data_IF_506257383359
#
_entry.id   IF_506257383359
#
_cell.length_a   1.000
_cell.length_b   1.000
_cell.length_c   1.000
_cell.angle_alpha   90.00
_cell.angle_beta   90.00
_cell.angle_gamma   90.00
#
_symmetry.space_group_name_H-M   'P 1'
#
loop_
_entity.id
_entity.type
_entity.pdbx_description
1 polymer ?
#
# COMPACT_ATOMS: atom_id res chain seq x y z
N UNK A 1 3.99 28.62 -12.06
CA UNK A 1 4.97 28.34 -13.21
C UNK A 1 4.73 27.48 -14.22
N UNK A 2 4.12 28.82 -15.42
CA UNK A 2 4.69 28.50 -16.40
C UNK A 2 5.44 28.33 -17.40
N UNK A 3 5.73 26.71 -18.00
CA UNK A 3 6.70 26.48 -18.80
C UNK A 3 6.37 25.62 -19.66
N UNK A 4 5.85 25.00 -21.03
CA UNK A 4 5.95 23.93 -21.63
C UNK A 4 6.78 22.55 -21.77
N UNK A 5 6.12 21.64 -23.00
CA UNK A 5 6.33 21.00 -23.67
C UNK A 5 5.48 20.79 -24.72
N UNK A 6 5.29 21.38 -25.92
CA UNK A 6 4.88 20.69 -26.73
C UNK A 6 5.45 19.51 -27.83
N UNK A 7 4.87 18.48 -28.09
CA UNK A 7 4.97 17.91 -29.48
C UNK A 7 6.90 16.89 -28.81
N UNK A 8 6.16 15.41 -28.73
CA UNK A 8 6.51 14.19 -29.07
C UNK A 8 5.69 13.42 -30.50
N UNK A 9 6.70 13.41 -31.30
CA UNK A 9 6.25 13.25 -33.08
C UNK A 9 5.74 11.45 -32.55
N UNK A 10 4.39 11.33 -33.20
CA UNK A 10 4.06 10.30 -32.92
C UNK A 10 4.58 9.09 -33.90
N UNK A 11 5.47 8.31 -33.57
CA UNK A 11 6.09 7.03 -34.35
C UNK A 11 5.48 5.94 -33.92
N UNK A 12 4.77 5.57 -35.44
CA UNK A 12 4.09 4.58 -35.61
C UNK A 12 4.61 2.99 -35.19
N UNK A 13 4.00 2.65 -34.39
CA UNK A 13 4.48 1.33 -34.17
C UNK A 13 3.14 0.07 -33.05
N UNK A 14 3.05 -0.41 -34.20
CA UNK A 14 1.65 -1.81 -33.75
C UNK A 14 2.31 -2.45 -32.49
N UNK A 15 1.65 -2.38 -31.06
CA UNK A 15 1.49 -2.31 -29.77
C UNK A 15 1.56 -1.83 -28.55
N UNK A 16 -0.09 -2.10 -27.72
CA UNK A 16 -0.71 -1.72 -27.07
C UNK A 16 0.45 -0.28 -26.32
N UNK A 17 0.10 0.64 -27.07
CA UNK A 17 0.33 2.09 -26.59
C UNK A 17 0.09 2.29 -24.99
N UNK A 18 1.01 1.63 -23.75
CA UNK A 18 0.79 2.25 -22.74
C UNK A 18 0.82 3.84 -22.49
N UNK A 19 1.56 4.43 -23.13
CA UNK A 19 1.31 6.01 -22.52
C UNK A 19 0.13 6.41 -23.43
N UNK A 20 -0.47 6.22 -24.90
CA UNK A 20 -2.09 6.54 -25.17
C UNK A 20 -2.83 6.14 -24.38
N UNK A 21 -2.59 4.97 -23.46
CA UNK A 21 -3.39 4.10 -22.87
C UNK A 21 -3.42 5.18 -21.40
N UNK A 22 -2.48 5.64 -20.63
CA UNK A 22 -2.32 6.61 -19.55
C UNK A 22 -2.64 8.15 -20.66
N UNK A 23 -2.80 8.51 -21.30
CA UNK A 23 -3.28 9.45 -21.98
C UNK A 23 -4.58 9.88 -22.29
N UNK A 24 -5.15 8.77 -22.55
CA UNK A 24 -6.77 8.60 -22.83
C UNK A 24 -7.49 8.38 -21.19
N UNK A 25 -6.83 7.34 -20.07
CA UNK A 25 -7.41 7.62 -18.89
C UNK A 25 -6.98 9.26 -18.05
N UNK A 26 -5.98 9.57 -18.42
CA UNK A 26 -6.31 11.18 -18.22
C UNK A 26 -7.20 12.22 -18.80
N UNK A 27 -7.78 11.69 -20.02
CA UNK A 27 -9.21 12.25 -20.52
C UNK A 27 -10.23 11.49 -20.36
N UNK A 28 -10.69 10.31 -19.49
CA UNK A 28 -11.50 9.45 -19.17
C UNK A 28 -12.87 10.47 -18.33
N UNK A 29 -13.47 11.06 -18.18
CA UNK A 29 -13.96 11.74 -16.91
C UNK A 29 -14.42 10.85 -15.41
N UNK A 30 -14.51 9.17 -15.83
CA UNK A 30 -14.21 8.25 -15.18
C UNK A 30 -13.19 8.13 -13.91
N UNK A 31 -12.00 8.40 -14.45
CA UNK A 31 -10.50 8.64 -14.15
C UNK A 31 -10.91 10.18 -13.43
N UNK A 32 -11.83 10.58 -12.59
CA UNK A 32 -12.05 11.67 -12.10
C UNK A 32 -10.66 12.19 -11.21
N UNK A 33 -9.79 12.93 -11.22
CA UNK A 33 -8.92 12.99 -10.19
C UNK A 33 -8.98 12.38 -9.22
N UNK A 34 -8.30 11.88 -7.96
CA UNK A 34 -8.42 11.44 -6.65
C UNK A 34 -10.33 11.56 -6.33
N UNK A 35 -10.57 10.28 -6.46
CA UNK A 35 -11.95 9.73 -6.12
C UNK A 35 -12.02 9.97 -4.38
N UNK A 36 -12.92 10.85 -4.03
CA UNK A 36 -13.05 10.88 -2.66
C UNK A 36 -13.42 9.98 -1.67
N UNK A 37 -13.35 9.29 -1.87
CA UNK A 37 -13.69 7.91 -1.13
C UNK A 37 -12.49 6.98 -1.09
N UNK A 38 -12.53 6.68 0.22
CA UNK A 38 -11.10 5.68 0.55
C UNK A 38 -10.91 4.79 -0.48
N UNK A 39 -9.90 4.74 -1.05
CA UNK A 39 -9.44 3.09 -1.59
C UNK A 39 -9.16 2.06 -0.51
N UNK A 40 -10.30 1.63 -0.32
CA UNK A 40 -10.13 0.10 0.77
C UNK A 40 -9.53 -1.07 -0.42
N UNK A 41 -8.17 -0.91 -0.42
CA UNK A 41 -7.74 -2.37 -1.01
C UNK A 41 -7.97 -3.58 -0.71
N UNK A 42 -8.76 -4.13 0.37
CA UNK A 42 -8.81 -5.27 0.90
C UNK A 42 -10.46 -5.24 -0.18
N UNK A 43 -10.89 -4.52 -0.10
CA UNK A 43 -12.42 -4.81 -0.56
C UNK A 43 -12.87 -4.94 -2.26
N UNK A 44 -11.40 -4.45 -3.18
CA UNK A 44 -11.67 -4.70 -4.19
C UNK A 44 -11.19 -5.68 -4.66
N UNK A 45 -9.85 -6.40 -3.57
CA UNK A 45 -9.42 -7.21 -4.14
C UNK A 45 -10.54 -8.57 -3.63
N UNK A 46 -11.20 -8.34 -2.59
CA UNK A 46 -12.78 -9.54 -2.23
C UNK A 46 -13.54 -9.57 -3.62
N UNK A 47 -14.04 -8.13 -4.34
CA UNK A 47 -14.59 -8.11 -5.29
C UNK A 47 -14.22 -9.04 -6.93
N UNK A 48 -12.47 -9.14 -6.64
CA UNK A 48 -12.17 -9.84 -8.02
C UNK A 48 -12.00 -8.94 -8.85
N UNK A 49 -11.65 -7.21 -8.40
CA UNK A 49 -10.92 -6.17 -9.30
C UNK A 49 -9.49 -6.76 -9.75
N UNK A 50 -9.37 -6.55 -10.78
CA UNK A 50 -8.02 -6.47 -10.96
C UNK A 50 -7.25 -5.11 -10.78
N UNK A 51 -6.34 -5.60 -10.31
CA UNK A 51 -5.46 -4.27 -9.63
C UNK A 51 -4.07 -3.92 -9.95
N UNK A 52 -3.94 -3.15 -10.57
CA UNK A 52 -2.07 -2.52 -11.23
C UNK A 52 -1.71 -2.14 -9.80
N UNK A 53 -0.45 -2.89 -9.21
CA UNK A 53 0.68 -2.01 -8.14
C UNK A 53 1.88 -1.56 -8.86
N UNK A 54 2.93 -0.89 -8.46
CA UNK A 54 4.06 -0.82 -8.79
C UNK A 54 4.24 -1.16 -7.66
N UNK A 55 6.13 -1.09 -7.41
CA UNK A 55 7.00 -1.49 -6.68
C UNK A 55 8.19 -0.82 -6.63
N UNK A 56 8.21 -0.61 -5.18
CA UNK A 56 8.95 0.90 -4.74
C UNK A 56 10.40 0.77 -4.13
N UNK A 57 11.41 0.16 -4.88
CA UNK A 57 12.64 -0.30 -4.17
C UNK A 57 13.85 0.72 -3.52
N UNK A 58 13.61 1.95 -4.15
CA UNK A 58 14.02 3.25 -3.90
C UNK A 58 13.04 3.66 -2.47
N UNK A 59 13.68 4.27 -1.31
CA UNK A 59 13.13 4.30 -0.02
C UNK A 59 12.86 6.00 0.11
N UNK A 60 12.17 6.56 -1.27
CA UNK A 60 12.18 7.95 -1.54
C UNK A 60 10.77 8.54 -1.58
N UNK A 61 10.37 9.51 -0.51
CA UNK A 61 8.73 10.08 -0.20
C UNK A 61 8.67 10.93 -1.43
N UNK A 62 9.52 11.23 -2.17
CA UNK A 62 8.97 11.83 -3.75
C UNK A 62 8.74 11.01 -4.65
N UNK A 63 9.47 9.92 -4.70
CA UNK A 63 8.98 9.06 -5.63
C UNK A 63 8.23 8.27 -5.44
N UNK A 64 7.83 8.13 -4.31
CA UNK A 64 6.80 7.19 -3.81
C UNK A 64 5.07 8.09 -3.92
N UNK A 65 5.52 9.62 -3.67
CA UNK A 65 4.66 10.06 -4.13
C UNK A 65 4.07 10.76 -5.65
N UNK A 66 5.08 10.47 -6.46
CA UNK A 66 5.15 10.62 -7.96
C UNK A 66 4.23 9.52 -8.30
N UNK A 67 4.34 7.82 -7.77
CA UNK A 67 4.10 6.67 -8.08
C UNK A 67 2.57 6.46 -7.56
N UNK A 68 1.81 7.52 -6.87
CA UNK A 68 0.73 7.34 -6.17
C UNK A 68 -0.23 8.36 -7.23
N UNK A 69 0.20 9.45 -8.01
CA UNK A 69 -0.17 10.31 -8.76
C UNK A 69 -0.25 9.70 -9.91
N UNK A 70 0.56 8.74 -9.89
CA UNK A 70 0.62 8.42 -11.56
C UNK A 70 -0.63 7.08 -11.86
N UNK A 71 -1.24 6.98 -11.34
CA UNK A 71 -2.68 6.63 -11.29
C UNK A 71 -2.83 4.86 -11.04
N UNK A 72 -1.53 4.06 -10.16
CA UNK A 72 -1.72 2.93 -9.37
C UNK A 72 -2.42 2.67 -8.67
N UNK A 73 -3.03 1.44 -8.40
CA UNK A 73 -4.22 0.86 -7.50
C UNK A 73 -3.23 1.01 -5.85
N UNK A 74 -2.23 0.39 -6.31
CA UNK A 74 -1.50 0.26 -4.77
C UNK A 74 0.33 0.22 -5.34
N UNK A 75 0.56 1.05 -4.01
CA UNK A 75 2.69 1.05 -4.13
C UNK A 75 3.20 -0.35 -3.10
N UNK A 76 3.60 -1.19 -3.39
CA UNK A 76 4.97 -2.03 -2.76
C UNK A 76 5.44 -1.11 -2.33
N UNK A 77 6.21 -0.51 -0.69
CA UNK A 77 7.30 0.03 -0.50
C UNK A 77 8.24 -1.46 -0.10
N UNK A 78 9.09 -1.24 -0.93
CA UNK A 78 10.08 -3.25 -0.57
C UNK A 78 11.17 -3.19 0.46
N UNK A 79 11.10 -3.74 1.86
CA UNK A 79 12.04 -3.43 2.40
C UNK A 79 12.92 -5.14 2.73
N UNK A 80 12.53 -5.97 1.79
CA UNK A 80 13.20 -6.99 1.66
C UNK A 80 14.33 -6.56 0.08
N UNK A 81 14.43 -5.93 -0.80
CA UNK A 81 15.11 -5.89 -1.57
C UNK A 81 15.61 -4.55 -2.02
N UNK A 82 14.41 -3.51 -1.17
CA UNK A 82 14.76 -2.44 -1.13
C UNK A 82 15.58 -1.88 -0.18
N UNK A 83 16.14 -0.21 -0.73
CA UNK A 83 17.04 0.72 0.11
C UNK A 83 16.98 0.77 1.88
N UNK A 84 15.88 0.62 2.14
CA UNK A 84 15.58 0.86 3.54
C UNK A 84 14.58 -0.05 4.32
N UNK A 85 14.40 0.40 5.53
CA UNK A 85 13.79 -0.50 6.46
C UNK A 85 12.34 0.07 7.01
N UNK A 86 12.24 0.18 8.28
CA UNK A 86 10.53 1.13 8.89
C UNK A 86 11.13 2.53 9.12
N UNK A 87 12.27 2.70 9.47
CA UNK A 87 12.30 4.37 9.55
C UNK A 87 12.41 5.25 8.11
N UNK A 88 12.92 4.46 6.80
CA UNK A 88 12.46 5.09 5.35
C UNK A 88 11.30 4.41 4.99
N UNK A 89 10.75 3.57 5.23
CA UNK A 89 9.22 3.42 4.64
C UNK A 89 8.20 4.30 5.13
N UNK A 90 8.01 5.13 6.56
CA UNK A 90 7.20 5.86 6.75
C UNK A 90 7.19 6.98 6.25
N UNK A 91 8.43 8.20 6.00
CA UNK A 91 7.31 9.03 4.93
C UNK A 91 7.14 8.87 3.42
N UNK A 92 7.47 7.65 3.28
CA UNK A 92 6.95 6.92 1.95
C UNK A 92 5.59 6.62 2.16
N UNK A 93 5.35 6.23 2.94
CA UNK A 93 3.45 5.94 3.41
C UNK A 93 3.00 6.95 3.60
N UNK A 94 3.42 8.15 4.48
CA UNK A 94 3.16 9.43 4.40
C UNK A 94 2.73 10.06 2.71
N UNK A 95 3.44 10.31 1.86
CA UNK A 95 3.37 10.06 0.43
C UNK A 95 2.25 10.03 0.00
N UNK A 96 2.40 8.40 0.06
CA UNK A 96 1.19 8.10 -0.37
C UNK A 96 -0.04 8.02 -0.07
N UNK A 97 -0.21 8.15 1.07
CA UNK A 97 -1.73 8.55 1.84
C UNK A 97 -2.20 9.93 1.65
N UNK A 98 -1.05 10.96 1.41
CA UNK A 98 -0.87 12.02 1.09
C UNK A 98 -2.04 12.39 -0.76
N UNK A 99 -1.13 11.14 -1.53
CA UNK A 99 -1.93 11.08 -2.80
C UNK A 99 -3.11 9.71 -3.00
N UNK A 100 -3.40 9.85 -1.67
CA UNK A 100 -4.59 8.98 -1.42
C UNK A 100 -4.46 7.25 -2.07
N UNK A 101 -3.34 6.94 -2.14
CA UNK A 101 -2.83 5.80 -2.76
C UNK A 101 -2.62 4.33 -1.74
N UNK A 102 -3.65 3.36 -1.72
CA UNK A 102 -2.81 2.16 -0.69
C UNK A 102 -1.75 1.71 -0.76
N UNK A 103 -0.97 1.70 0.33
CA UNK A 103 0.34 1.34 0.19
C UNK A 103 0.38 -0.43 0.79
N UNK A 104 1.39 -1.20 0.22
CA UNK A 104 1.56 -2.62 0.79
C UNK A 104 3.35 -2.22 1.31
N UNK A 105 3.29 -3.07 2.48
CA UNK A 105 5.06 -3.06 2.82
C UNK A 105 5.41 -4.58 2.93
N UNK A 106 6.04 -4.35 1.32
CA UNK A 106 6.52 -6.23 2.02
C UNK A 106 7.81 -6.05 2.76
N UNK A 107 7.82 -7.15 3.75
CA UNK A 107 8.64 -7.45 4.57
C UNK A 107 10.27 -7.77 4.39
N UNK A 108 11.17 -7.87 5.06
CA UNK A 108 12.53 -8.33 4.76
C UNK A 108 12.43 -10.46 5.33
N UNK A 109 11.36 -10.94 6.16
CA UNK A 109 11.30 -11.64 6.59
C UNK A 109 10.56 -12.11 7.22
N UNK A 110 9.91 -13.69 7.30
CA UNK A 110 8.41 -13.77 7.84
C UNK A 110 8.71 -13.55 9.16
N UNK A 111 8.53 -12.59 9.84
CA UNK A 111 9.01 -12.12 11.36
C UNK A 111 7.93 -11.56 11.93
N UNK A 112 7.79 -11.77 13.46
CA UNK A 112 6.42 -10.93 13.95
C UNK A 112 7.01 -9.66 14.24
N UNK A 113 8.51 -9.42 14.60
CA UNK A 113 8.79 -7.94 15.05
C UNK A 113 8.65 -7.07 13.93
N UNK A 114 9.08 -7.79 12.78
CA UNK A 114 8.81 -6.76 11.15
C UNK A 114 7.56 -6.89 10.99
N UNK A 115 6.57 -7.90 11.49
CA UNK A 115 5.24 -7.69 11.74
C UNK A 115 4.52 -6.25 12.23
N UNK A 116 4.72 -6.60 13.60
CA UNK A 116 4.22 -5.43 14.52
C UNK A 116 4.74 -4.08 13.94
N UNK A 117 5.87 -3.57 14.02
CA UNK A 117 6.50 -2.59 13.66
C UNK A 117 6.00 -1.74 12.32
N UNK A 118 5.94 -2.59 11.29
CA UNK A 118 4.82 -2.34 10.11
C UNK A 118 3.63 -1.63 10.17
N UNK A 119 3.31 -3.04 10.85
CA UNK A 119 1.43 -2.48 10.63
C UNK A 119 1.18 -1.08 11.93
N UNK A 120 2.19 -1.26 12.74
CA UNK A 120 2.14 0.31 13.33
C UNK A 120 2.19 1.33 12.72
N UNK A 121 2.62 1.08 11.13
CA UNK A 121 2.95 2.43 10.56
C UNK A 121 1.67 2.72 9.58
N UNK A 122 0.76 1.89 9.64
CA UNK A 122 -0.59 1.88 8.75
C UNK A 122 -0.84 1.93 7.44
N UNK A 123 0.01 0.48 7.18
CA UNK A 123 -0.38 0.23 5.42
C UNK A 123 -1.85 -0.39 5.32
N UNK A 124 -2.05 -0.35 4.28
CA UNK A 124 -2.92 -1.43 3.79
C UNK A 124 -3.21 -2.75 3.93
N UNK A 125 -1.86 -3.33 3.38
CA UNK A 125 -1.50 -4.22 3.23
C UNK A 125 -0.42 -5.07 3.89
N UNK A 126 0.27 -6.08 4.26
CA UNK A 126 1.65 -6.44 4.41
C UNK A 126 1.86 -7.48 3.10
N UNK A 127 3.10 -7.89 2.79
CA UNK A 127 3.30 -9.12 1.91
C UNK A 127 4.94 -9.35 2.37
N UNK A 128 4.60 -10.84 2.85
CA UNK A 128 5.32 -11.92 3.79
C UNK A 128 6.20 -12.23 2.21
N UNK A 129 7.41 -12.25 2.50
CA UNK A 129 8.48 -13.20 1.38
C UNK A 129 7.82 -15.02 1.31
N UNK A 130 8.62 -15.22 0.58
CA UNK A 130 9.15 -16.91 0.68
C UNK A 130 7.36 -17.70 1.87
N UNK A 131 6.51 -17.52 0.98
CA UNK A 131 5.52 -18.05 1.91
C UNK A 131 5.43 -19.64 1.31
N UNK A 132 6.04 -20.85 1.33
CA UNK A 132 5.97 -22.05 0.73
C UNK A 132 4.99 -23.21 1.25
N UNK A 133 4.59 -22.66 2.59
CA UNK A 133 3.23 -23.82 3.11
C UNK A 133 2.51 -23.49 3.29
N UNK A 134 0.80 -24.11 3.78
CA UNK A 134 -0.26 -23.52 4.65
C UNK A 134 -0.07 -22.93 6.01
N UNK A 135 1.00 -23.88 6.96
CA UNK A 135 1.22 -23.55 8.05
C UNK A 135 2.06 -21.65 8.27
N UNK A 136 3.44 -21.77 7.27
CA UNK A 136 3.91 -20.57 6.94
C UNK A 136 2.62 -19.13 6.70
N UNK A 137 1.33 -19.05 5.74
CA UNK A 137 0.67 -18.76 5.61
C UNK A 137 -0.73 -18.64 7.05
N UNK A 138 -0.59 -18.98 7.46
CA UNK A 138 -1.27 -18.95 8.93
C UNK A 138 -0.24 -18.37 10.11
N UNK A 139 0.75 -19.05 10.02
CA UNK A 139 2.07 -17.89 10.77
C UNK A 139 1.80 -16.71 10.41
N UNK A 140 2.10 -16.40 9.37
CA UNK A 140 1.85 -14.91 9.01
C UNK A 140 0.65 -13.65 8.86
N UNK A 141 -0.24 -14.73 9.19
CA UNK A 141 -1.58 -14.18 9.73
C UNK A 141 -1.95 -14.30 11.06
N UNK A 142 -1.31 -14.85 11.93
CA UNK A 142 -1.20 -14.90 13.23
C UNK A 142 -0.02 -13.77 13.41
N UNK A 143 0.73 -13.06 13.04
CA UNK A 143 1.56 -11.98 13.27
C UNK A 143 0.77 -10.58 13.17
N UNK A 144 -0.25 -10.40 12.62
CA UNK A 144 -1.18 -9.59 11.76
C UNK A 144 -2.11 -9.41 12.80
N UNK A 145 -2.82 -10.37 13.38
CA UNK A 145 -3.64 -10.37 14.58
C UNK A 145 -3.52 -10.30 15.83
N UNK A 146 -4.32 -9.30 16.79
CA UNK A 146 -4.15 -9.31 18.15
C UNK A 146 -5.10 -10.46 18.76
N UNK A 147 -4.04 -10.56 20.23
CA UNK A 147 -4.71 -11.77 20.86
C UNK A 147 -6.42 -11.84 20.95
N UNK A 148 -7.43 -13.13 20.84
CA UNK A 148 -7.07 -14.39 20.60
C UNK A 148 -6.38 -14.42 19.80
N UNK A 149 -6.68 -14.36 18.27
CA UNK A 149 -7.04 -14.62 17.35
C UNK A 149 -5.38 -14.54 16.37
N UNK A 150 -4.49 -14.18 16.71
CA UNK A 150 -2.91 -13.84 16.80
C UNK A 150 -2.27 -13.58 17.63
N UNK A 151 -0.69 -13.32 17.49
CA UNK A 151 0.16 -13.05 18.64
C UNK A 151 0.71 -11.36 18.56
N UNK A 152 0.14 -10.37 17.96
CA UNK A 152 0.20 -9.23 17.50
C UNK A 152 0.18 -8.45 18.99
N UNK A 153 1.44 -7.95 19.69
CA UNK A 153 1.65 -7.30 20.65
C UNK A 153 0.37 -5.69 20.74
N UNK A 154 -0.11 -5.04 21.34
CA UNK A 154 -0.75 -3.98 21.48
C UNK A 154 -0.10 -2.58 22.08
N UNK A 155 0.11 -1.47 21.06
CA UNK A 155 0.68 -0.58 21.42
C UNK A 155 -0.19 0.57 21.07
N UNK A 156 -1.16 0.45 20.62
CA UNK A 156 -2.04 1.25 20.00
C UNK A 156 -2.65 2.36 20.55
N UNK A 157 -2.43 2.75 21.80
CA UNK A 157 -2.95 4.07 22.65
C UNK A 157 -1.62 5.08 21.97
N UNK A 158 -0.12 4.81 21.11
CA UNK A 158 0.82 5.96 20.89
C UNK A 158 1.15 5.65 19.62
N UNK A 159 0.72 4.44 18.72
CA UNK A 159 1.46 4.39 17.16
C UNK A 159 0.70 4.74 15.78
N UNK A 160 0.85 5.46 14.76
CA UNK A 160 -0.15 6.03 13.90
C UNK A 160 -0.90 5.03 13.53
N UNK A 161 -1.16 3.91 13.40
CA UNK A 161 -2.19 2.76 13.10
C UNK A 161 -3.38 3.45 14.08
N UNK A 162 -3.17 3.94 15.02
CA UNK A 162 -4.67 4.26 16.02
C UNK A 162 -4.56 5.88 15.93
N UNK A 163 -3.97 6.69 14.86
CA UNK A 163 -4.01 8.19 14.93
C UNK A 163 -3.18 8.47 16.10
N UNK A 164 -2.71 7.84 16.80
CA UNK A 164 -1.67 8.19 18.07
C UNK A 164 -2.48 8.15 19.48
N UNK A 165 -3.25 6.83 19.10
CA UNK A 165 -4.17 6.57 20.21
C UNK A 165 -5.37 7.70 20.39
N UNK A 166 -5.75 8.84 19.16
CA UNK A 166 -6.73 9.33 18.95
C UNK A 166 -8.38 8.58 18.84
N UNK A 167 -7.92 7.45 17.80
CA UNK A 167 -9.28 6.59 17.48
C UNK A 167 -9.23 6.05 18.32
N UNK A 168 -10.09 5.73 19.47
CA UNK A 168 -10.47 4.97 20.41
C UNK A 168 -11.47 3.46 20.20
N UNK A 169 -11.73 3.80 18.78
CA UNK A 169 -12.47 2.59 18.49
C UNK A 169 -11.48 1.40 17.41
N UNK A 170 -10.09 1.31 17.22
CA UNK A 170 -8.98 1.01 17.15
C UNK A 170 -8.87 -0.62 17.28
N UNK A 171 -8.92 -0.76 18.08
CA UNK A 171 -8.74 -2.22 19.00
C UNK A 171 -10.20 -2.63 18.81
N UNK A 172 -11.21 -1.69 18.98
CA UNK A 172 -12.40 -2.58 18.76
C UNK A 172 -12.48 -3.50 17.52
N UNK A 173 -12.07 -2.39 16.37
CA UNK A 173 -12.37 -3.26 15.02
C UNK A 173 -11.55 -4.43 14.51
N UNK A 174 -10.56 -4.45 15.60
CA UNK A 174 -9.94 -6.01 14.55
C UNK A 174 -9.74 -6.96 16.10
N UNK A 175 -10.75 -7.26 16.92
CA UNK A 175 -11.27 -7.49 18.16
C UNK A 175 -12.41 -8.49 17.77
N UNK A 176 -13.34 -7.91 17.12
CA UNK A 176 -14.62 -7.90 17.01
C UNK A 176 -14.94 -9.07 15.71
N UNK A 177 -15.30 -9.89 16.37
CA UNK A 177 -15.71 -11.37 15.53
C UNK A 177 -16.45 -11.07 14.42
N UNK A 178 -15.76 -11.36 13.38
CA UNK A 178 -16.24 -11.24 12.09
C UNK A 178 -16.84 -12.59 12.13
N UNK A 179 -17.90 -13.16 12.07
CA UNK A 179 -18.70 -14.29 12.05
C UNK A 179 -17.45 -15.45 10.62
N UNK A 180 -17.43 -16.54 10.90
CA UNK A 180 -16.32 -17.20 9.82
C UNK A 180 -17.16 -17.92 8.77
#
# INVERSE_FOLDING_TARGET
>A
MVALQKKFKKQNGSGDDIFARLFAASLDPDLAPLSLEPRILKSRLITGETLYGLFLLCSSPTLAEIAGLAGYDYVVVDMEHGSGGIAEALPCLLALAAARTPAILRLPELSAAWAKKALDLDPQGLMFPMIESPGAAELAVSFCRFPPRGVRGSVHTVVRASAYGIDDGYLARFTRSRPA
#
